data_IF_375771307609
#
_entry.id   IF_375771307609
#
_cell.length_a   1.000
_cell.length_b   1.000
_cell.length_c   1.000
_cell.angle_alpha   90.00
_cell.angle_beta   90.00
_cell.angle_gamma   90.00
#
_symmetry.space_group_name_H-M   'P 1'
#
loop_
_entity.id
_entity.type
_entity.pdbx_description
1 polymer ?
#
# COMPACT_ATOMS: atom_id res chain seq x y z
N UNK A 1 -13.11 9.65 11.32
CA UNK A 1 -13.73 8.64 9.97
C UNK A 1 -14.50 8.59 9.62
N UNK A 2 -14.56 9.05 8.28
CA UNK A 2 -15.79 9.30 7.20
C UNK A 2 -15.92 8.21 5.94
N UNK A 3 -15.38 7.22 6.14
CA UNK A 3 -14.92 5.86 4.94
C UNK A 3 -16.21 4.75 5.41
N UNK A 4 -17.21 4.53 6.01
CA UNK A 4 -18.03 3.47 6.09
C UNK A 4 -19.35 3.81 5.68
N UNK A 5 -19.81 5.33 5.16
CA UNK A 5 -21.14 5.59 4.57
C UNK A 5 -21.75 6.54 3.77
N UNK A 6 -20.70 7.03 2.67
CA UNK A 6 -21.24 7.85 1.97
C UNK A 6 -21.10 7.56 0.73
N UNK A 7 -22.46 7.47 -0.32
CA UNK A 7 -22.00 6.90 -1.53
C UNK A 7 -21.66 8.11 -2.26
N UNK A 8 -20.56 7.65 -2.88
CA UNK A 8 -19.81 8.46 -3.75
C UNK A 8 -20.74 8.14 -5.14
N UNK A 9 -21.02 9.20 -5.99
CA UNK A 9 -21.41 9.88 -7.08
C UNK A 9 -20.28 9.82 -8.50
N UNK A 10 -20.10 8.95 -9.23
CA UNK A 10 -19.25 9.43 -10.38
C UNK A 10 -20.22 10.06 -11.42
N UNK A 11 -19.73 11.24 -11.56
CA UNK A 11 -20.41 12.23 -13.58
C UNK A 11 -19.58 12.08 -14.21
N UNK A 12 -17.95 11.29 -14.32
CA UNK A 12 -17.24 11.15 -15.02
C UNK A 12 -17.58 10.76 -16.73
N UNK A 13 -18.00 11.76 -17.57
CA UNK A 13 -18.38 11.08 -18.71
C UNK A 13 -16.95 10.71 -20.54
N UNK A 14 -16.28 10.84 -19.65
CA UNK A 14 -15.20 10.63 -19.97
C UNK A 14 -13.72 9.91 -19.53
N UNK A 15 -12.82 8.92 -20.69
CA UNK A 15 -11.95 7.88 -20.11
C UNK A 15 -10.44 8.52 -19.76
N UNK A 16 -10.44 8.69 -17.98
CA UNK A 16 -9.03 9.51 -17.78
C UNK A 16 -7.50 8.98 -18.51
N UNK A 17 -7.86 8.20 -19.27
CA UNK A 17 -6.70 7.45 -19.95
C UNK A 17 -6.42 8.22 -21.70
N UNK A 18 -7.84 8.22 -22.11
CA UNK A 18 -8.19 8.45 -23.64
C UNK A 18 -8.54 9.66 -24.25
N UNK A 19 -9.00 10.16 -23.23
CA UNK A 19 -9.80 11.70 -23.09
C UNK A 19 -10.92 11.12 -23.64
N UNK A 20 -11.51 10.16 -24.64
CA UNK A 20 -12.82 9.61 -25.33
C UNK A 20 -14.07 9.53 -24.40
N UNK A 21 -15.23 10.03 -24.97
CA UNK A 21 -16.50 9.63 -24.23
C UNK A 21 -16.24 7.84 -23.19
N UNK A 22 -16.82 7.82 -21.88
CA UNK A 22 -16.79 7.15 -21.57
C UNK A 22 -17.53 5.47 -21.78
N UNK A 23 -17.34 4.96 -22.28
CA UNK A 23 -17.82 3.48 -22.98
C UNK A 23 -18.61 2.46 -21.85
N UNK A 24 -19.27 1.68 -21.88
CA UNK A 24 -19.95 0.94 -21.10
C UNK A 24 -19.15 -0.52 -21.26
N UNK A 25 -18.49 -1.47 -21.04
CA UNK A 25 -18.64 -1.13 -19.20
C UNK A 25 -16.96 -0.16 -18.68
N UNK A 26 -17.66 0.20 -17.58
CA UNK A 26 -16.80 0.77 -17.13
C UNK A 26 -16.37 0.74 -15.76
N UNK A 27 -15.05 0.92 -15.43
CA UNK A 27 -14.30 0.90 -13.88
C UNK A 27 -13.72 2.03 -13.18
N UNK A 28 -14.78 2.08 -12.58
CA UNK A 28 -14.56 3.25 -11.52
C UNK A 28 -13.82 3.31 -10.55
N UNK A 29 -12.38 3.83 -10.09
CA UNK A 29 -11.46 3.93 -8.65
C UNK A 29 -12.26 4.86 -7.90
N UNK A 30 -12.05 4.61 -7.02
CA UNK A 30 -12.19 5.18 -5.48
C UNK A 30 -10.97 6.88 -5.29
N UNK A 31 -10.24 6.86 -6.37
CA UNK A 31 -9.58 7.76 -6.59
C UNK A 31 -10.13 8.86 -7.59
N UNK A 32 -11.55 8.64 -7.71
CA UNK A 32 -11.98 9.34 -9.01
C UNK A 32 -11.99 9.50 -10.23
N UNK A 33 -10.72 8.65 -10.72
CA UNK A 33 -10.48 7.98 -11.93
C UNK A 33 -11.36 7.21 -12.45
N UNK A 34 -12.56 7.28 -13.47
CA UNK A 34 -12.61 6.40 -14.45
C UNK A 34 -12.29 5.82 -15.91
N UNK A 35 -12.66 5.08 -16.16
CA UNK A 35 -11.73 4.17 -17.64
C UNK A 35 -13.18 3.44 -18.07
N UNK A 36 -12.99 3.38 -19.31
CA UNK A 36 -13.45 2.19 -20.37
C UNK A 36 -12.83 1.01 -20.18
N UNK A 37 -13.57 -0.58 -19.79
CA UNK A 37 -12.76 -1.63 -19.86
C UNK A 37 -11.75 -1.83 -20.79
N UNK A 38 -12.05 -1.90 -22.02
CA UNK A 38 -11.09 -1.70 -23.03
C UNK A 38 -9.61 -0.54 -23.38
N UNK A 39 -10.31 0.31 -22.51
CA UNK A 39 -8.63 1.24 -22.20
C UNK A 39 -7.99 0.90 -21.25
N UNK A 40 -8.73 0.02 -19.92
CA UNK A 40 -7.86 -0.68 -19.14
C UNK A 40 -7.23 -1.80 -19.02
N UNK A 41 -7.37 -2.38 -20.48
CA UNK A 41 -7.41 -3.74 -20.64
C UNK A 41 -7.62 -4.84 -19.55
N UNK A 42 -6.71 -5.76 -18.75
CA UNK A 42 -6.90 -6.70 -17.68
C UNK A 42 -5.99 -6.43 -16.57
N UNK A 43 -5.94 -4.94 -16.41
CA UNK A 43 -5.10 -4.30 -14.85
C UNK A 43 -6.80 -3.51 -14.17
N UNK A 44 -7.56 -4.15 -14.08
CA UNK A 44 -9.03 -3.91 -13.24
C UNK A 44 -8.66 -3.84 -11.64
N UNK A 45 -7.72 -4.34 -11.09
CA UNK A 45 -7.44 -3.81 -9.93
C UNK A 45 -6.87 -2.35 -9.14
N UNK A 46 -6.29 -1.35 -10.25
CA UNK A 46 -5.27 -0.82 -9.95
C UNK A 46 -5.68 0.97 -10.77
N UNK A 47 -5.88 1.88 -10.42
CA UNK A 47 -6.00 2.94 -10.79
C UNK A 47 -4.11 3.21 -11.98
N UNK A 48 -4.61 2.78 -13.41
CA UNK A 48 -3.24 3.21 -13.65
C UNK A 48 -2.16 4.46 -13.62
N UNK A 49 -3.15 5.69 -13.51
CA UNK A 49 -2.75 7.10 -13.13
C UNK A 49 -2.21 7.30 -12.01
N UNK A 50 -2.72 6.60 -10.53
CA UNK A 50 -2.46 6.80 -9.51
C UNK A 50 -1.32 5.89 -8.96
N UNK A 51 -0.78 4.70 -9.16
CA UNK A 51 -0.75 3.58 -9.13
C UNK A 51 0.58 3.45 -8.94
N UNK A 52 1.77 4.36 -9.64
CA UNK A 52 3.17 4.76 -10.12
C UNK A 52 3.33 5.54 -8.95
N UNK A 53 2.83 6.71 -8.69
CA UNK A 53 2.60 7.37 -7.25
C UNK A 53 2.80 7.03 -6.05
N UNK A 54 2.01 6.31 -5.81
CA UNK A 54 1.65 5.37 -4.74
C UNK A 54 2.35 3.87 -4.46
N UNK A 55 3.48 3.39 -5.75
CA UNK A 55 3.98 2.12 -5.37
C UNK A 55 5.53 2.31 -4.42
N UNK A 56 6.00 3.53 -4.65
CA UNK A 56 6.79 3.44 -3.40
C UNK A 56 7.02 3.55 -2.62
N UNK A 57 5.03 3.72 -1.89
CA UNK A 57 4.70 3.76 -0.10
C UNK A 57 4.16 2.38 0.01
N UNK A 58 3.72 1.57 -0.71
CA UNK A 58 3.27 0.00 -0.94
C UNK A 58 4.69 -0.63 -0.58
N UNK A 59 5.41 -0.29 -1.71
CA UNK A 59 6.92 -1.04 -1.53
C UNK A 59 7.49 -0.69 0.27
N UNK A 60 7.62 0.48 0.36
CA UNK A 60 7.94 0.64 1.65
C UNK A 60 7.42 -0.15 2.95
N UNK A 61 5.86 -0.18 2.82
CA UNK A 61 5.03 -0.53 3.99
C UNK A 61 5.12 -2.52 3.39
N UNK A 62 5.25 -2.81 2.22
CA UNK A 62 5.52 -4.20 2.14
C UNK A 62 7.02 -4.95 2.86
N UNK A 63 8.03 -4.06 2.42
CA UNK A 63 9.32 -4.28 3.19
C UNK A 63 8.96 -4.18 3.97
N UNK A 64 8.89 -3.06 5.36
CA UNK A 64 8.36 -2.88 6.53
C UNK A 64 7.73 -4.40 6.52
N UNK A 65 6.69 -4.92 6.39
CA UNK A 65 6.07 -6.59 6.80
C UNK A 65 6.85 -7.53 6.40
N UNK A 66 7.95 -8.20 5.94
CA UNK A 66 8.73 -8.67 5.26
C UNK A 66 9.76 -8.61 6.39
N UNK A 67 10.68 -7.83 6.50
CA UNK A 67 11.38 -7.50 7.46
C UNK A 67 11.25 -7.97 8.69
N UNK A 68 9.49 -8.48 9.16
CA UNK A 68 8.84 -8.56 10.57
C UNK A 68 8.91 -10.14 10.93
N UNK A 69 9.95 -10.83 9.69
CA UNK A 69 9.74 -12.21 9.94
C UNK A 69 11.09 -12.41 11.35
N UNK A 70 11.89 -10.96 11.11
CA UNK A 70 13.50 -11.15 11.00
C UNK A 70 13.95 -10.97 12.06
N UNK A 71 13.43 -11.31 13.10
CA UNK A 71 13.66 -11.18 14.45
C UNK A 71 15.37 -11.67 15.36
N UNK A 72 15.60 -12.88 14.54
CA UNK A 72 16.75 -13.37 14.84
C UNK A 72 17.97 -12.33 14.22
N UNK A 73 18.27 -11.52 13.19
CA UNK A 73 18.74 -10.84 12.57
C UNK A 73 18.68 -8.94 13.43
N UNK A 74 17.94 -9.18 13.96
CA UNK A 74 17.65 -8.32 15.35
C UNK A 74 18.76 -8.15 16.20
N UNK A 75 18.79 -9.46 16.87
CA UNK A 75 18.83 -10.03 18.14
C UNK A 75 20.77 -10.18 17.73
N UNK A 76 21.03 -10.65 16.40
CA UNK A 76 22.24 -10.62 15.76
C UNK A 76 22.99 -9.58 15.89
N UNK A 77 22.49 -8.50 15.26
CA UNK A 77 22.64 -7.16 15.19
C UNK A 77 23.06 -6.28 16.18
N UNK A 78 22.19 -6.30 17.16
CA UNK A 78 22.13 -5.75 18.18
C UNK A 78 23.30 -6.21 19.16
N UNK A 79 23.31 -7.32 19.22
CA UNK A 79 24.92 -7.96 20.13
C UNK A 79 26.12 -7.49 19.69
N UNK A 80 26.32 -7.10 18.41
CA UNK A 80 27.52 -6.93 17.94
C UNK A 80 27.74 -5.71 17.33
N UNK A 81 26.62 -4.44 17.64
CA UNK A 81 26.77 -3.27 17.24
C UNK A 81 27.21 -2.11 18.24
N UNK A 82 28.35 -1.29 18.00
CA UNK A 82 28.92 -0.89 18.69
C UNK A 82 27.76 0.73 18.73
N UNK A 83 26.94 0.78 18.52
CA UNK A 83 25.63 1.29 19.02
C UNK A 83 24.14 0.71 19.26
N UNK A 84 23.48 0.53 19.82
CA UNK A 84 22.87 -0.61 19.87
C UNK A 84 21.40 -0.11 19.95
N UNK A 85 21.20 1.84 20.19
CA UNK A 85 20.44 2.26 20.27
C UNK A 85 19.92 2.74 18.87
N UNK A 86 20.92 2.44 17.81
CA UNK A 86 20.42 3.04 16.32
C UNK A 86 19.88 1.90 15.87
N UNK A 87 20.85 0.67 16.67
CA UNK A 87 20.36 -0.46 15.56
C UNK A 87 18.37 -0.95 16.42
N UNK A 88 18.05 -0.32 17.80
CA UNK A 88 16.87 -0.40 17.65
C UNK A 88 15.97 0.46 17.44
N UNK A 89 16.51 1.79 16.70
CA UNK A 89 15.61 2.92 16.02
C UNK A 89 15.69 2.39 15.05
N UNK A 90 16.53 1.42 13.74
CA UNK A 90 16.13 1.07 12.72
C UNK A 90 15.22 0.26 12.56
N UNK A 91 15.02 -0.95 13.53
CA UNK A 91 14.00 -2.33 13.49
C UNK A 91 12.99 -1.87 14.08
N UNK A 92 12.77 -0.90 14.74
CA UNK A 92 11.65 -0.02 15.18
C UNK A 92 10.66 0.85 14.37
N UNK A 93 11.45 1.60 13.35
CA UNK A 93 10.94 2.29 12.34
C UNK A 93 10.63 1.34 11.17
N UNK A 94 10.93 -0.01 11.22
CA UNK A 94 10.27 -0.89 10.19
C UNK A 94 9.62 -1.55 10.29
N UNK A 95 9.10 -1.39 11.76
CA UNK A 95 7.90 -2.15 12.44
C UNK A 95 8.05 -3.82 12.47
N UNK A 96 9.56 -3.99 12.69
CA UNK A 96 10.05 -5.27 12.83
C UNK A 96 9.55 -5.69 14.19
N UNK A 97 9.48 -4.67 15.67
CA UNK A 97 9.29 -4.86 16.44
C UNK A 97 7.80 -4.81 16.94
N UNK A 98 6.95 -4.46 16.00
CA UNK A 98 5.61 -4.42 16.57
C UNK A 98 4.60 -5.31 16.39
N UNK A 99 5.09 -6.69 15.31
CA UNK A 99 4.61 -8.18 15.23
C UNK A 99 4.83 -9.00 17.16
N UNK A 100 5.38 -8.39 17.87
CA UNK A 100 5.56 -9.12 18.92
C UNK A 100 4.17 -9.26 20.10
N UNK A 101 2.98 -8.36 19.62
CA UNK A 101 1.98 -8.03 20.54
C UNK A 101 0.77 -9.15 20.21
N UNK A 102 0.95 -10.00 19.89
CA UNK A 102 0.09 -10.95 19.62
C UNK A 102 0.46 -12.71 20.62
N UNK A 103 1.55 -12.67 21.30
CA UNK A 103 2.00 -14.49 21.84
C UNK A 103 1.26 -14.02 23.29
N UNK A 104 0.03 -14.44 23.21
CA UNK A 104 -0.37 -14.40 24.19
C UNK A 104 0.08 -15.83 25.23
N UNK A 105 1.12 -15.75 26.18
CA UNK A 105 1.57 -16.66 27.03
C UNK A 105 0.35 -17.62 27.37
N UNK A 106 -0.02 -18.92 27.54
CA UNK A 106 -0.19 -19.76 27.97
C UNK A 106 0.72 -20.32 29.29
#
# INVERSE_FOLDING_TARGET
AELQSKARVYQASKCALSGAPLELPAVHFLCGHSFSVKSLGENDGECPLCAPQHRTVLDIRRSMRAGASEQDKFFTQLKNSADGFSVVAEFFGRGILNAVSHRTMH
#
